data_IF_479526566137
#
_entry.id   IF_479526566137
#
_cell.length_a   1.000
_cell.length_b   1.000
_cell.length_c   1.000
_cell.angle_alpha   90.00
_cell.angle_beta   90.00
_cell.angle_gamma   90.00
#
_symmetry.space_group_name_H-M   'P 1'
#
loop_
_entity.id
_entity.type
_entity.pdbx_description
1 polymer ?
#
# COMPACT_ATOMS: atom_id res chain seq x y z
N UNK A 1 -9.77 2.44 -0.27
CA UNK A 1 -8.65 2.61 -1.04
C UNK A 1 -8.23 1.05 -0.87
N UNK A 2 -8.30 0.45 0.59
CA UNK A 2 -7.92 -1.38 0.13
C UNK A 2 -8.90 -1.69 0.07
N UNK A 3 -9.79 -1.64 -0.44
CA UNK A 3 -10.30 -2.84 -1.70
C UNK A 3 -10.45 -2.61 -2.93
N UNK A 4 -10.06 -1.20 -3.36
CA UNK A 4 -9.72 -1.09 -4.83
C UNK A 4 -8.24 -1.89 -4.90
N UNK A 5 -7.17 -1.26 -4.11
CA UNK A 5 -6.06 -2.36 -4.36
C UNK A 5 -5.76 -3.57 -4.45
N UNK A 6 -6.77 -4.37 -3.78
CA UNK A 6 -7.43 -5.68 -3.72
C UNK A 6 -7.80 -6.06 -5.17
N UNK A 7 -8.91 -5.62 -5.08
CA UNK A 7 -9.74 -6.08 -6.73
C UNK A 7 -8.60 -6.17 -7.63
N UNK A 8 -7.86 -4.53 -7.72
CA UNK A 8 -6.54 -4.73 -8.81
C UNK A 8 -5.62 -5.53 -8.58
N UNK A 9 -4.78 -5.90 -7.58
CA UNK A 9 -4.14 -6.54 -7.44
C UNK A 9 -4.42 -8.23 -7.58
N UNK A 10 -5.22 -8.65 -7.10
CA UNK A 10 -5.69 -9.83 -7.52
C UNK A 10 -5.74 -10.94 -8.72
N UNK A 11 -5.59 -9.94 -9.86
CA UNK A 11 -5.46 -10.55 -11.02
C UNK A 11 -4.16 -10.89 -11.51
N UNK A 12 -3.24 -10.32 -11.10
CA UNK A 12 -1.66 -10.83 -11.14
C UNK A 12 -0.71 -11.50 -9.93
N UNK A 13 -1.47 -11.31 -9.03
CA UNK A 13 -0.85 -11.39 -8.11
C UNK A 13 -1.86 -12.32 -6.69
N UNK A 14 -0.87 -13.11 -5.97
CA UNK A 14 -1.76 -13.58 -4.30
C UNK A 14 -1.64 -12.47 -3.52
N UNK A 15 -2.88 -12.43 -3.18
CA UNK A 15 -3.11 -11.04 -2.07
C UNK A 15 -3.91 -12.30 -0.91
N UNK A 16 -3.39 -11.33 0.00
CA UNK A 16 -4.07 -11.32 1.67
C UNK A 16 -4.48 -9.77 1.82
N UNK A 17 -5.72 -9.97 2.65
CA UNK A 17 -5.75 -8.60 3.64
C UNK A 17 -6.20 -8.92 4.87
N UNK A 18 -5.21 -8.26 5.82
CA UNK A 18 -5.69 -7.97 7.35
C UNK A 18 -6.59 -6.72 7.51
N UNK A 19 -7.99 -7.05 8.32
CA UNK A 19 -8.39 -5.59 8.31
C UNK A 19 -9.43 -5.73 9.74
N UNK A 20 -9.55 -4.96 10.75
CA UNK A 20 -9.83 -5.42 11.85
C UNK A 20 -10.95 -5.42 12.04
N UNK A 21 -11.97 -4.94 11.37
CA UNK A 21 -13.12 -4.77 11.75
C UNK A 21 -13.99 -6.03 10.65
N UNK A 22 -14.54 -6.98 11.33
CA UNK A 22 -14.88 -8.07 10.69
C UNK A 22 -15.96 -7.97 9.54
N UNK A 23 -16.59 -7.21 9.58
CA UNK A 23 -17.38 -6.41 8.64
C UNK A 23 -17.03 -6.28 7.27
N UNK A 24 -16.41 -5.67 7.39
CA UNK A 24 -15.50 -5.28 6.10
C UNK A 24 -14.89 -5.95 5.56
N UNK A 25 -14.25 -7.00 6.18
CA UNK A 25 -14.00 -8.43 5.33
C UNK A 25 -14.71 -9.22 4.52
N UNK A 26 -16.45 -9.00 4.82
CA UNK A 26 -17.34 -9.43 4.08
C UNK A 26 -17.50 -9.31 2.70
N UNK A 27 -16.78 -8.27 2.10
CA UNK A 27 -16.88 -7.85 0.68
C UNK A 27 -15.79 -8.30 -0.13
N UNK A 28 -14.68 -8.64 0.76
CA UNK A 28 -13.58 -9.25 -0.23
C UNK A 28 -13.73 -10.83 -0.48
N UNK A 29 -13.81 -11.34 -1.66
CA UNK A 29 -14.16 -12.62 -2.34
C UNK A 29 -13.07 -13.01 -2.46
N UNK A 30 -12.23 -12.19 -3.79
CA UNK A 30 -11.04 -12.75 -4.35
C UNK A 30 -9.71 -12.44 -3.63
N UNK A 31 -9.21 -12.79 -2.49
CA UNK A 31 -8.50 -12.31 -1.51
C UNK A 31 -8.04 -13.53 -0.50
N UNK A 32 -7.10 -13.89 0.04
CA UNK A 32 -7.09 -14.66 1.03
C UNK A 32 -7.55 -13.72 2.49
N UNK A 33 -8.20 -13.94 3.56
CA UNK A 33 -8.75 -13.26 4.54
C UNK A 33 -8.18 -13.59 5.61
N UNK A 34 -6.75 -12.69 6.19
CA UNK A 34 -6.41 -12.77 7.72
C UNK A 34 -7.20 -12.38 8.66
N UNK A 35 -6.97 -13.77 9.89
CA UNK A 35 -7.86 -13.58 11.02
C UNK A 35 -6.66 -12.68 12.04
N UNK A 36 -5.74 -12.57 11.97
CA UNK A 36 -4.69 -12.28 12.76
C UNK A 36 -3.30 -12.15 12.18
N UNK A 37 -2.39 -10.87 13.04
CA UNK A 37 -1.32 -10.65 12.35
C UNK A 37 -0.73 -11.85 12.31
N UNK A 38 -0.36 -13.13 12.99
CA UNK A 38 0.28 -14.17 13.16
C UNK A 38 0.30 -15.27 12.00
N UNK A 39 -0.74 -14.65 10.93
CA UNK A 39 -0.80 -15.59 10.04
C UNK A 39 0.07 -14.60 8.62
N UNK A 40 0.71 -13.85 9.02
CA UNK A 40 1.60 -13.06 7.95
C UNK A 40 2.63 -13.80 7.50
N UNK A 41 3.44 -14.36 8.91
CA UNK A 41 4.61 -15.30 8.32
C UNK A 41 4.51 -16.53 7.50
N UNK A 42 3.36 -17.14 7.92
CA UNK A 42 2.73 -18.02 7.18
C UNK A 42 2.90 -17.64 5.40
N UNK A 43 2.05 -16.71 5.24
CA UNK A 43 1.69 -16.01 3.90
C UNK A 43 3.30 -15.61 3.85
N UNK A 44 4.35 -15.10 4.31
CA UNK A 44 5.14 -14.54 4.26
C UNK A 44 5.35 -13.71 2.76
N UNK A 45 4.81 -12.47 2.85
CA UNK A 45 4.59 -11.70 1.89
C UNK A 45 6.07 -10.87 1.58
N UNK A 46 5.97 -10.43 -0.15
CA UNK A 46 7.09 -9.68 -0.76
C UNK A 46 6.87 -8.22 -0.28
N UNK A 47 5.39 -7.66 -0.33
CA UNK A 47 4.70 -6.26 -0.21
C UNK A 47 3.87 -6.73 0.98
N UNK A 48 4.14 -5.50 1.74
CA UNK A 48 2.63 -4.93 2.58
C UNK A 48 2.38 -3.57 2.06
N UNK A 49 1.16 -3.31 1.91
CA UNK A 49 0.62 -1.93 1.52
C UNK A 49 -0.35 -1.73 2.56
N UNK A 50 -0.12 -0.71 2.81
CA UNK A 50 -0.56 -0.04 4.24
C UNK A 50 -1.67 1.16 3.65
N UNK A 51 -2.83 0.41 3.55
CA UNK A 51 -4.09 1.63 3.12
C UNK A 51 -5.26 1.92 4.39
N UNK A 52 -4.73 1.91 5.83
CA UNK A 52 -5.26 1.98 6.62
C UNK A 52 -5.26 3.75 7.37
N UNK A 53 -6.42 4.25 7.80
CA UNK A 53 -6.57 5.82 8.02
C UNK A 53 -5.54 6.32 8.16
N UNK A 54 -4.77 7.62 7.75
CA UNK A 54 -3.78 8.33 8.40
C UNK A 54 -3.36 8.64 9.86
N UNK A 55 -4.31 8.66 10.91
CA UNK A 55 -4.35 8.02 12.44
C UNK A 55 -3.76 7.27 12.79
N UNK A 56 -4.13 5.44 12.10
CA UNK A 56 -3.36 4.59 12.56
C UNK A 56 -2.51 3.69 11.60
N UNK A 57 -2.05 4.52 10.19
CA UNK A 57 -0.99 4.05 9.79
C UNK A 57 0.35 3.86 10.23
N UNK A 58 0.73 4.03 11.38
CA UNK A 58 1.88 4.22 12.23
C UNK A 58 1.66 2.56 13.21
N UNK A 59 0.55 2.84 13.75
CA UNK A 59 0.61 1.57 14.60
C UNK A 59 0.31 0.53 13.55
N UNK A 60 -0.29 0.60 12.48
CA UNK A 60 -0.69 -0.78 11.99
C UNK A 60 0.47 -1.15 11.07
N UNK A 61 1.38 -0.09 11.19
CA UNK A 61 2.92 -0.42 10.65
C UNK A 61 3.57 -1.68 11.24
N UNK A 62 3.79 -0.71 13.05
CA UNK A 62 4.48 -1.66 14.16
C UNK A 62 3.33 -2.98 14.17
N UNK A 63 2.29 -2.97 14.18
CA UNK A 63 1.51 -4.19 14.70
C UNK A 63 2.03 -5.19 13.30
N UNK A 64 2.46 -5.00 12.56
CA UNK A 64 2.94 -6.13 11.10
C UNK A 64 3.79 -6.09 11.06
N UNK A 65 5.01 -5.31 11.65
CA UNK A 65 6.72 -5.87 11.24
C UNK A 65 7.42 -6.75 11.79
N UNK A 66 6.91 -6.99 13.01
CA UNK A 66 7.76 -8.17 13.80
C UNK A 66 7.22 -9.53 13.09
N UNK A 67 6.01 -9.80 12.57
CA UNK A 67 5.71 -10.93 11.32
C UNK A 67 6.04 -10.95 9.96
N UNK A 68 6.96 -9.89 9.90
CA UNK A 68 7.07 -9.58 8.21
C UNK A 68 8.82 -10.25 7.88
N UNK A 69 9.00 -10.46 6.98
CA UNK A 69 10.80 -11.22 6.24
C UNK A 69 11.29 -9.47 5.98
N UNK A 70 13.01 -10.10 6.45
CA UNK A 70 14.10 -8.38 6.21
C UNK A 70 13.53 -8.13 4.90
N UNK A 71 13.20 -8.91 3.64
CA UNK A 71 13.06 -8.09 2.37
C UNK A 71 11.60 -8.20 1.89
N UNK A 72 10.63 -8.25 3.00
CA UNK A 72 9.46 -7.16 2.37
C UNK A 72 9.43 -6.00 2.34
N UNK A 73 9.05 -5.56 1.04
CA UNK A 73 9.01 -3.65 0.94
C UNK A 73 7.52 -3.78 1.68
N UNK A 74 7.93 -2.33 3.00
CA UNK A 74 6.44 -1.98 2.96
C UNK A 74 6.08 -0.62 2.50
N UNK A 75 4.91 -0.42 2.17
CA UNK A 75 4.44 0.63 1.11
C UNK A 75 2.91 1.52 2.29
N UNK A 76 3.29 2.44 2.32
CA UNK A 76 1.82 3.38 2.05
C UNK A 76 1.39 4.07 1.18
N UNK A 77 -0.08 4.02 1.41
CA UNK A 77 -0.55 5.27 -0.13
C UNK A 77 -1.01 6.72 1.15
N UNK A 78 -0.80 7.03 2.22
CA UNK A 78 -1.31 8.08 2.52
C UNK A 78 -1.10 9.83 1.98
N UNK A 79 -1.91 10.65 2.20
CA UNK A 79 -2.24 11.45 1.63
C UNK A 79 -0.99 12.96 2.26
N UNK A 80 -0.91 12.33 3.77
CA UNK A 80 -0.08 13.49 4.53
C UNK A 80 0.81 12.39 4.76
N UNK A 81 2.20 12.98 4.59
CA UNK A 81 3.22 12.05 5.08
C UNK A 81 4.02 12.18 6.24
N UNK A 82 3.63 13.04 7.28
CA UNK A 82 3.98 13.09 8.22
C UNK A 82 4.32 12.54 9.46
N UNK A 83 5.93 12.86 9.59
CA UNK A 83 6.68 11.76 10.68
C UNK A 83 6.72 9.74 9.91
N UNK A 84 6.40 9.78 8.44
CA UNK A 84 6.70 8.75 7.74
C UNK A 84 8.15 8.25 7.40
N UNK A 85 8.92 9.69 7.03
CA UNK A 85 9.84 9.89 6.87
C UNK A 85 10.95 8.61 7.96
N UNK A 86 10.54 8.99 9.10
CA UNK A 86 10.94 9.04 10.03
C UNK A 86 11.20 7.72 10.61
N UNK A 87 9.81 6.86 10.57
CA UNK A 87 9.50 5.56 10.73
C UNK A 87 10.47 4.62 9.60
N UNK A 88 10.23 5.35 8.41
CA UNK A 88 11.07 4.47 7.58
C UNK A 88 12.87 4.29 8.12
N UNK A 89 13.40 5.70 7.82
CA UNK A 89 14.54 5.69 8.36
C UNK A 89 14.83 4.31 9.73
N UNK A 90 13.98 4.30 10.38
CA UNK A 90 14.44 3.43 11.71
C UNK A 90 13.67 1.87 11.65
N UNK A 91 13.06 1.85 11.00
CA UNK A 91 11.96 0.60 10.72
C UNK A 91 13.13 -0.58 10.26
N UNK A 92 14.13 -0.33 9.44
CA UNK A 92 15.41 -1.57 8.70
C UNK A 92 14.15 -2.30 7.81
N UNK A 93 13.16 -1.96 7.06
CA UNK A 93 12.66 -2.57 6.21
C UNK A 93 12.88 -1.84 4.66
N UNK A 94 13.33 -2.14 3.68
CA UNK A 94 12.99 -1.66 2.30
C UNK A 94 11.39 -1.18 2.20
N UNK A 95 11.12 -0.20 1.85
CA UNK A 95 10.22 1.07 1.32
C UNK A 95 10.19 1.73 0.62
N UNK A 96 8.31 1.32 0.29
CA UNK A 96 8.15 2.86 -0.84
C UNK A 96 6.75 3.50 -0.49
N UNK A 97 6.90 4.66 -0.41
CA UNK A 97 5.44 5.63 -0.24
C UNK A 97 5.22 6.33 -1.29
N UNK A 98 4.11 6.02 -1.59
CA UNK A 98 3.15 6.74 -2.52
C UNK A 98 1.84 7.37 -1.82
N UNK A 99 1.26 8.26 -3.06
CA UNK A 99 0.00 8.74 -3.14
C UNK A 99 -0.83 9.05 -4.13
N UNK A 100 -1.84 8.28 -4.26
CA UNK A 100 -2.85 7.75 -5.36
C UNK A 100 -3.87 9.31 -4.81
N UNK A 101 -4.12 10.06 -6.15
CA UNK A 101 -4.98 11.47 -5.58
C UNK A 101 -6.21 11.31 -6.02
N UNK A 102 -6.63 9.86 -5.63
CA UNK A 102 -8.48 9.83 -5.92
C UNK A 102 -8.36 9.17 -5.26
N UNK A 103 -10.01 9.23 -4.47
CA UNK A 103 -10.68 8.46 -3.76
C UNK A 103 -11.55 7.20 -4.42
N UNK A 104 -11.52 6.43 -3.29
CA UNK A 104 -12.60 4.69 -3.82
C UNK A 104 -13.98 4.81 -4.59
N UNK A 105 -14.56 5.82 -4.34
CA UNK A 105 -15.61 6.16 -5.01
C UNK A 105 -15.71 6.74 -6.64
N UNK A 106 -14.39 6.48 -7.33
CA UNK A 106 -14.04 6.28 -8.74
C UNK A 106 -14.14 5.07 -8.70
N UNK A 107 -14.49 4.25 -8.64
CA UNK A 107 -14.64 3.11 -8.91
C UNK A 107 -14.70 2.43 -10.67
N UNK A 108 -14.88 3.36 -11.44
CA UNK A 108 -14.99 3.07 -12.68
C UNK A 108 -13.24 3.46 -13.02
N UNK A 109 -12.69 2.63 -13.70
CA UNK A 109 -11.42 2.42 -14.30
C UNK A 109 -11.22 3.51 -15.45
N UNK A 110 -12.52 4.11 -16.03
CA UNK A 110 -12.32 4.66 -17.07
C UNK A 110 -12.20 6.21 -16.88
N UNK A 111 -12.12 6.38 -15.73
CA UNK A 111 -12.53 7.86 -15.13
C UNK A 111 -10.69 8.17 -14.61
N UNK A 112 -10.45 7.54 -14.67
CA UNK A 112 -8.63 7.81 -13.38
C UNK A 112 -7.86 7.81 -14.64
N UNK A 113 -8.07 7.63 -16.27
CA UNK A 113 -6.96 8.66 -16.91
C UNK A 113 -6.46 9.94 -16.54
N UNK A 114 -7.41 10.66 -16.00
CA UNK A 114 -6.87 12.20 -15.97
C UNK A 114 -6.40 12.55 -13.98
N UNK A 115 -6.15 11.27 -13.76
CA UNK A 115 -6.07 11.34 -12.07
C UNK A 115 -4.61 11.08 -11.92
N UNK A 116 -4.33 11.67 -10.65
CA UNK A 116 -2.51 11.38 -10.80
C UNK A 116 -2.42 11.29 -9.50
N UNK A 117 -1.05 10.37 -9.85
CA UNK A 117 -0.67 9.68 -8.58
C UNK A 117 1.37 10.16 -8.51
N UNK A 118 1.36 10.31 -6.63
CA UNK A 118 2.61 10.67 -6.07
C UNK A 118 3.99 9.12 -6.13
N UNK A 119 4.53 9.24 -6.35
CA UNK A 119 5.51 8.28 -5.69
C UNK A 119 7.00 8.79 -5.35
N UNK A 120 6.97 8.61 -4.22
CA UNK A 120 8.22 9.41 -3.14
C UNK A 120 9.78 8.90 -3.74
N UNK A 121 10.39 9.53 -3.76
CA UNK A 121 11.75 9.43 -4.43
C UNK A 121 12.83 8.61 -3.86
N UNK A 122 12.94 9.02 -2.06
CA UNK A 122 13.32 8.33 -1.44
C UNK A 122 13.47 6.57 -1.16
N UNK A 123 12.49 5.74 -1.71
CA UNK A 123 12.04 4.37 -1.70
C UNK A 123 12.76 3.35 -2.27
N UNK A 124 12.76 2.22 -1.77
CA UNK A 124 13.36 0.86 -2.42
C UNK A 124 13.06 0.92 -4.02
N UNK A 125 14.21 0.52 -4.71
CA UNK A 125 13.64 0.60 -6.25
C UNK A 125 12.69 -0.48 -6.67
N UNK A 126 12.91 -1.71 -6.24
CA UNK A 126 12.02 -2.51 -6.68
C UNK A 126 10.52 -2.10 -6.05
N UNK A 127 10.18 -1.48 -5.01
CA UNK A 127 8.90 -0.85 -5.03
C UNK A 127 8.51 0.06 -5.49
N UNK A 128 9.16 1.14 -6.34
CA UNK A 128 9.15 2.46 -6.46
C UNK A 128 8.86 1.61 -8.46
N UNK A 129 9.44 0.97 -8.68
CA UNK A 129 8.92 0.28 -9.99
C UNK A 129 7.40 -0.70 -10.26
N UNK A 130 7.39 -1.14 -9.14
CA UNK A 130 5.69 -1.83 -8.78
C UNK A 130 5.19 -0.89 -8.77
N UNK A 131 5.12 0.17 -8.15
CA UNK A 131 4.07 1.11 -8.57
C UNK A 131 4.22 1.94 -9.02
N UNK A 132 5.28 2.39 -10.11
CA UNK A 132 4.76 3.38 -11.26
C UNK A 132 4.26 2.10 -12.65
N UNK A 133 4.59 0.87 -12.58
CA UNK A 133 4.07 0.12 -13.30
C UNK A 133 2.75 -0.28 -13.61
N UNK A 134 1.97 -0.44 -11.84
CA UNK A 134 0.77 -0.57 -11.41
C UNK A 134 -0.46 1.07 -12.48
N UNK A 135 0.70 2.28 -11.89
CA UNK A 135 -0.31 2.96 -11.97
C UNK A 135 0.19 3.79 -13.35
N UNK A 136 0.88 3.26 -14.42
CA UNK A 136 0.92 3.53 -15.44
C UNK A 136 0.09 2.53 -16.53
N UNK A 137 -0.39 1.51 -15.73
CA UNK A 137 -1.65 0.57 -16.32
C UNK A 137 -2.92 1.29 -16.12
N UNK A 138 -2.95 1.97 -15.07
CA UNK A 138 -4.23 2.27 -14.76
C UNK A 138 -3.88 3.69 -15.69
N UNK A 139 -3.16 4.42 -16.24
CA UNK A 139 -3.50 5.77 -17.18
C UNK A 139 -3.21 6.90 -16.54
N UNK A 140 -2.64 6.44 -15.00
CA UNK A 140 -2.81 7.89 -14.73
C UNK A 140 -1.67 8.57 -14.81
N UNK A 141 -1.46 10.10 -14.10
CA UNK A 141 -0.59 11.11 -14.53
C UNK A 141 0.63 11.06 -12.95
N UNK A 142 1.83 10.47 -13.29
CA UNK A 142 2.92 9.95 -11.98
C UNK A 142 3.95 11.17 -12.00
N UNK A 143 4.11 11.36 -10.71
CA UNK A 143 4.99 12.30 -10.66
C UNK A 143 5.54 11.65 -9.65
N UNK A 144 7.04 12.27 -9.46
CA UNK A 144 7.67 11.70 -8.46
C UNK A 144 8.50 12.87 -7.58
N UNK A 145 8.45 13.09 -6.65
CA UNK A 145 8.82 13.92 -5.02
C UNK A 145 9.65 13.82 -4.40
N UNK A 146 10.20 14.27 -3.40
CA UNK A 146 10.86 13.83 -2.19
C UNK A 146 10.08 13.87 -1.13
N UNK A 147 9.76 13.24 -0.01
CA UNK A 147 9.38 14.10 0.97
C UNK A 147 8.74 14.89 1.59
N UNK A 148 10.11 16.59 1.52
CA UNK A 148 10.37 17.29 1.02
C UNK A 148 8.66 18.00 0.38
N UNK A 149 9.41 17.78 -0.78
CA UNK A 149 8.27 18.14 -1.51
C UNK A 149 7.19 18.30 -1.89
N UNK A 150 6.87 17.07 -1.23
CA UNK A 150 5.43 16.64 -1.29
C UNK A 150 4.40 17.82 0.01
#
# INVERSE_FOLDING_TARGET
MGSFFTDLLSFDHEVAVLEQDPKRMRFIYNALRMQSVDEIDAFAPEMVINCVTLTHTLDAFRSVLPHLRPYCIISDIASVKTNLLEFYKDCGFPYVSTHPMFGPTFANLGNLMQENAIIISEGDHLGKIFFKDLYEKLKLNIFEYTFEEH
#
